data_IF_530724733861
#
_entry.id   IF_530724733861
#
_cell.length_a   1.000
_cell.length_b   1.000
_cell.length_c   1.000
_cell.angle_alpha   90.00
_cell.angle_beta   90.00
_cell.angle_gamma   90.00
#
_symmetry.space_group_name_H-M   'P 1'
#
loop_
_entity.id
_entity.type
_entity.pdbx_description
1 polymer ?
#
# COMPACT_ATOMS: atom_id res chain seq x y z
N UNK A 1 29.04 14.10 -12.98
CA UNK A 1 27.50 13.47 -12.69
C UNK A 1 26.42 15.71 -13.63
N UNK A 2 25.66 15.54 -15.12
CA UNK A 2 25.75 16.11 -14.92
C UNK A 2 24.41 16.54 -14.57
N UNK A 3 23.76 18.00 -14.32
CA UNK A 3 23.14 18.41 -13.69
C UNK A 3 21.80 19.11 -15.12
N UNK A 4 21.50 17.94 -14.95
CA UNK A 4 19.96 18.23 -15.60
C UNK A 4 18.92 19.18 -15.01
N UNK A 5 19.03 20.56 -15.83
CA UNK A 5 18.26 21.93 -15.41
C UNK A 5 16.90 20.93 -15.06
N UNK A 6 16.17 20.32 -14.77
CA UNK A 6 14.74 20.36 -14.38
C UNK A 6 13.80 20.52 -12.75
N UNK A 7 13.46 21.76 -13.22
CA UNK A 7 12.73 22.18 -12.29
C UNK A 7 11.16 21.50 -11.69
N UNK A 8 11.78 20.64 -10.65
CA UNK A 8 10.46 19.44 -10.52
C UNK A 8 9.77 20.08 -9.08
N UNK A 9 8.53 20.54 -9.79
CA UNK A 9 7.59 20.93 -8.44
C UNK A 9 7.08 20.38 -7.74
N UNK A 10 7.23 20.10 -6.41
CA UNK A 10 6.38 18.84 -4.96
C UNK A 10 5.82 19.92 -4.29
N UNK A 11 4.48 18.79 -3.91
CA UNK A 11 3.48 19.20 -2.39
C UNK A 11 4.42 18.63 -1.48
N UNK A 12 4.52 19.79 -0.16
CA UNK A 12 5.37 19.44 1.12
C UNK A 12 4.40 18.27 1.71
N UNK A 13 4.76 17.58 2.29
CA UNK A 13 4.07 16.45 2.88
C UNK A 13 3.46 16.91 4.34
N UNK A 14 3.53 18.26 4.23
CA UNK A 14 3.31 19.09 5.88
C UNK A 14 2.12 19.96 5.74
N UNK A 15 2.23 20.72 4.67
CA UNK A 15 1.17 22.16 4.68
C UNK A 15 0.68 22.14 3.20
N UNK A 16 1.79 20.93 2.67
CA UNK A 16 0.66 21.12 1.13
C UNK A 16 0.95 22.03 0.08
N UNK A 17 1.98 22.55 0.53
CA UNK A 17 2.54 24.25 -0.50
C UNK A 17 3.39 23.35 -1.58
N UNK A 18 3.02 23.85 -2.71
CA UNK A 18 4.20 23.56 -4.00
C UNK A 18 5.29 24.04 -3.67
N UNK A 19 6.37 23.39 -4.00
CA UNK A 19 7.80 23.82 -3.90
C UNK A 19 8.58 22.88 -4.32
N UNK A 20 9.70 23.81 -5.20
CA UNK A 20 11.29 23.47 -5.86
C UNK A 20 11.97 22.56 -4.83
N UNK A 21 12.44 21.54 -5.02
CA UNK A 21 12.98 20.84 -3.59
C UNK A 21 14.62 21.41 -3.82
N UNK A 22 15.73 21.41 -3.18
CA UNK A 22 16.60 21.64 -3.38
C UNK A 22 17.67 20.29 -3.77
N UNK A 23 16.96 19.39 -3.16
CA UNK A 23 17.39 17.80 -3.35
C UNK A 23 16.39 16.89 -4.00
N UNK A 24 16.42 15.65 -4.68
CA UNK A 24 15.58 14.58 -5.10
C UNK A 24 14.96 14.18 -4.31
N UNK A 25 15.43 14.23 -3.00
CA UNK A 25 14.86 13.60 -1.69
C UNK A 25 13.92 14.16 -0.45
N UNK A 26 14.17 15.95 -0.73
CA UNK A 26 13.93 16.39 0.02
C UNK A 26 12.05 16.32 -0.32
N UNK A 27 11.59 16.37 1.17
CA UNK A 27 9.74 16.52 1.21
C UNK A 27 9.33 17.22 1.86
N UNK A 28 9.96 18.33 2.14
CA UNK A 28 9.16 19.73 2.89
C UNK A 28 9.55 21.04 1.96
N UNK A 29 9.19 21.58 2.06
CA UNK A 29 9.45 23.37 1.83
C UNK A 29 10.39 23.61 2.36
N UNK A 30 10.38 23.76 3.59
CA UNK A 30 11.31 24.43 4.64
C UNK A 30 11.55 24.15 5.84
N UNK A 31 12.40 24.32 6.32
CA UNK A 31 13.31 23.69 7.86
C UNK A 31 11.81 23.31 9.25
N UNK A 32 11.09 24.49 9.13
CA UNK A 32 10.08 24.73 10.10
C UNK A 32 8.85 23.08 9.93
N UNK A 33 9.04 22.88 8.42
CA UNK A 33 7.85 22.00 8.08
C UNK A 33 8.75 21.02 8.57
N UNK A 34 9.78 20.60 8.38
CA UNK A 34 10.74 19.51 8.26
C UNK A 34 10.80 19.29 10.15
N UNK A 35 10.75 20.00 11.20
CA UNK A 35 10.83 20.16 12.19
C UNK A 35 9.21 19.57 12.93
N UNK A 36 8.55 19.77 12.41
CA UNK A 36 6.77 20.19 12.68
C UNK A 36 6.67 18.47 12.09
N UNK A 37 6.96 17.86 11.14
CA UNK A 37 6.79 16.84 10.84
C UNK A 37 7.62 15.35 11.89
N UNK A 38 9.16 16.09 12.15
CA UNK A 38 9.89 15.07 13.24
C UNK A 38 8.95 14.98 14.18
N UNK A 39 8.69 16.37 14.68
CA UNK A 39 7.63 16.06 16.34
C UNK A 39 6.47 15.42 16.06
N UNK A 40 5.89 15.62 15.40
CA UNK A 40 4.55 14.79 15.05
C UNK A 40 5.06 13.30 14.68
N UNK A 41 6.12 13.02 14.36
CA UNK A 41 6.48 11.37 14.52
C UNK A 41 7.02 10.39 15.42
N UNK A 42 7.62 11.69 16.75
CA UNK A 42 8.33 11.49 17.74
C UNK A 42 6.61 11.07 18.40
N UNK A 43 6.23 12.14 18.73
CA UNK A 43 4.70 11.54 19.34
C UNK A 43 4.25 10.16 18.90
N UNK A 44 3.83 10.15 18.12
CA UNK A 44 3.12 9.01 16.79
C UNK A 44 3.80 7.90 17.77
N UNK A 45 5.34 7.58 17.56
CA UNK A 45 6.13 6.86 18.51
C UNK A 45 5.62 6.04 19.56
N UNK A 46 5.72 7.46 20.67
CA UNK A 46 6.05 7.75 21.90
C UNK A 46 4.50 7.25 22.27
N UNK A 47 3.24 7.48 21.83
CA UNK A 47 2.11 6.59 21.65
C UNK A 47 1.41 5.64 21.03
N UNK A 48 2.73 5.12 20.36
CA UNK A 48 2.73 3.66 19.79
C UNK A 48 3.30 2.61 21.03
N UNK A 49 4.57 3.27 21.28
CA UNK A 49 5.05 2.74 22.48
C UNK A 49 4.51 2.54 23.96
N UNK A 50 3.56 3.44 24.13
CA UNK A 50 2.73 3.26 25.45
C UNK A 50 1.91 2.41 25.24
N UNK A 51 0.50 2.40 24.05
CA UNK A 51 0.17 1.12 23.44
C UNK A 51 0.56 -0.05 23.11
N UNK A 52 2.25 -0.22 22.98
CA UNK A 52 2.99 -1.41 23.09
C UNK A 52 2.78 -1.94 24.52
N UNK A 53 3.01 -1.27 25.58
CA UNK A 53 3.71 -1.67 26.64
C UNK A 53 2.04 -1.76 27.92
N UNK A 54 1.38 -1.21 27.07
CA UNK A 54 -0.29 -1.69 27.64
C UNK A 54 -0.95 -2.89 27.08
N UNK A 55 -0.37 -3.23 25.74
CA UNK A 55 -0.75 -4.84 25.27
C UNK A 55 0.26 -5.30 25.80
N UNK A 56 1.34 -5.34 26.46
CA UNK A 56 2.15 -6.53 27.19
C UNK A 56 1.12 -6.47 28.26
N UNK A 57 0.79 -5.82 29.17
CA UNK A 57 0.27 -6.47 30.36
C UNK A 57 -1.17 -6.63 30.18
N UNK A 58 -1.61 -7.65 29.20
CA UNK A 58 -3.10 -8.08 28.83
C UNK A 58 -2.23 -9.16 28.61
N UNK A 59 -2.71 -10.57 29.23
CA UNK A 59 -2.73 -11.48 29.01
C UNK A 59 -3.27 -12.56 27.83
N UNK A 60 -1.94 -12.82 27.41
CA UNK A 60 -2.18 -14.27 25.99
C UNK A 60 -3.55 -14.64 26.32
N UNK A 61 -3.67 -15.92 27.17
CA UNK A 61 -4.52 -16.61 27.46
C UNK A 61 -5.93 -16.00 27.91
N UNK A 62 -5.96 -14.93 27.62
CA UNK A 62 -7.53 -14.01 28.11
C UNK A 62 -8.51 -14.43 27.05
N UNK A 63 -9.63 -15.36 27.38
CA UNK A 63 -10.46 -15.87 26.21
C UNK A 63 -11.95 -14.38 25.54
N UNK A 64 -12.00 -13.76 26.66
CA UNK A 64 -12.60 -12.58 26.89
C UNK A 64 -11.88 -11.65 26.83
N UNK A 65 -12.15 -10.48 25.82
CA UNK A 65 -11.49 -9.11 25.92
C UNK A 65 -12.62 -8.06 26.49
N UNK A 66 -12.28 -6.64 27.05
CA UNK A 66 -12.62 -5.79 27.12
C UNK A 66 -12.92 -4.86 25.28
N UNK A 67 -13.72 -3.86 25.95
CA UNK A 67 -13.33 -2.77 24.50
C UNK A 67 -11.83 -2.30 24.56
N UNK A 68 -12.27 -1.56 25.51
CA UNK A 68 -10.32 -1.11 25.65
C UNK A 68 -9.12 -2.25 25.57
N UNK A 69 -9.50 -3.25 25.70
CA UNK A 69 -8.51 -4.06 25.62
C UNK A 69 -8.64 -4.33 24.10
N UNK A 70 -9.70 -4.61 23.01
CA UNK A 70 -9.63 -4.82 21.79
C UNK A 70 -9.32 -3.41 21.13
N UNK A 71 -9.67 -2.46 21.68
CA UNK A 71 -8.76 -1.24 21.37
C UNK A 71 -7.55 -1.05 20.86
N UNK A 72 -6.94 -1.27 21.87
CA UNK A 72 -5.40 -1.54 22.03
C UNK A 72 -4.81 -2.95 21.32
N UNK A 73 -5.03 -3.90 21.29
CA UNK A 73 -4.93 -5.27 20.75
C UNK A 73 -4.93 -4.79 18.93
N UNK A 74 -6.32 -4.01 18.34
CA UNK A 74 -6.51 -4.31 17.18
C UNK A 74 -6.49 -3.09 16.09
N UNK A 75 -6.38 -2.11 17.15
CA UNK A 75 -6.26 -0.53 16.35
C UNK A 75 -7.45 -0.17 16.17
N UNK A 76 -8.91 -0.48 16.64
CA UNK A 76 -10.20 -0.43 16.22
C UNK A 76 -10.78 0.81 16.98
N UNK A 77 -11.18 2.11 16.67
CA UNK A 77 -11.66 3.31 17.57
C UNK A 77 -12.81 2.56 18.16
N UNK A 78 -13.17 2.80 19.62
CA UNK A 78 -13.92 2.48 20.20
C UNK A 78 -15.77 2.70 19.76
N UNK A 79 -15.82 3.83 18.93
CA UNK A 79 -17.25 4.03 18.27
C UNK A 79 -17.49 3.47 16.97
N UNK A 80 -16.43 2.93 16.62
CA UNK A 80 -16.34 1.55 15.48
C UNK A 80 -16.73 0.27 15.98
N UNK A 81 -16.01 -0.25 17.11
CA UNK A 81 -16.39 -1.43 18.35
C UNK A 81 -17.98 -1.37 18.53
N UNK A 82 -18.34 -0.28 18.88
CA UNK A 82 -19.45 -0.42 18.97
C UNK A 82 -20.53 -0.21 18.70
N UNK A 83 -20.23 0.57 16.99
CA UNK A 83 -21.28 0.58 15.69
C UNK A 83 -21.42 -0.92 15.20
N UNK A 84 -20.08 -1.51 15.49
CA UNK A 84 -20.25 -2.56 14.47
C UNK A 84 -21.09 -3.94 16.15
N UNK A 85 -20.81 -3.67 17.18
CA UNK A 85 -21.74 -4.37 17.98
C UNK A 85 -23.29 -3.91 17.50
N UNK A 86 -23.49 -2.99 17.84
CA UNK A 86 -25.12 -2.58 17.49
C UNK A 86 -25.70 -2.95 16.15
N UNK A 87 -25.13 -3.08 15.12
CA UNK A 87 -24.81 -4.15 14.24
C UNK A 87 -25.01 -4.99 13.65
N UNK A 88 -24.57 -6.06 15.25
CA UNK A 88 -24.69 -7.67 14.86
C UNK A 88 -23.63 -8.48 14.40
N UNK A 89 -22.76 -7.13 13.80
CA UNK A 89 -21.47 -7.92 13.64
C UNK A 89 -20.50 -8.39 13.63
N UNK A 90 -20.45 -8.38 15.22
CA UNK A 90 -18.97 -8.99 16.34
C UNK A 90 -20.16 -9.55 17.22
N UNK A 91 -19.98 -11.03 17.62
CA UNK A 91 -20.55 -11.65 18.77
C UNK A 91 -20.33 -10.52 20.08
N UNK A 92 -20.68 -10.59 21.01
CA UNK A 92 -20.98 -9.36 22.26
C UNK A 92 -21.37 -10.31 23.14
N UNK A 93 -20.79 -10.46 24.49
CA UNK A 93 -21.53 -11.09 25.52
C UNK A 93 -21.55 -9.68 26.72
N UNK A 94 -22.72 -8.86 27.58
CA UNK A 94 -22.82 -8.38 28.30
C UNK A 94 -22.79 -8.92 29.66
N UNK A 95 -21.71 -8.60 30.40
CA UNK A 95 -21.96 -9.36 32.18
C UNK A 95 -22.71 -7.98 32.39
N UNK A 96 -23.71 -7.36 32.33
CA UNK A 96 -24.91 -6.38 32.70
C UNK A 96 -23.86 -4.71 32.24
N UNK A 97 -24.26 -3.82 33.05
CA UNK A 97 -24.15 -2.28 32.65
C UNK A 97 -22.79 -1.66 32.09
N UNK A 98 -22.26 -1.67 30.79
CA UNK A 98 -20.79 -1.17 30.35
C UNK A 98 -20.11 -2.40 30.48
N UNK A 99 -20.42 -3.92 30.85
CA UNK A 99 -19.42 -4.88 31.06
C UNK A 99 -19.51 -5.87 29.56
N UNK A 100 -19.77 -5.26 28.75
CA UNK A 100 -19.64 -5.59 27.00
C UNK A 100 -17.98 -6.01 27.09
N UNK A 101 -18.08 -7.28 26.77
CA UNK A 101 -16.99 -8.62 26.89
C UNK A 101 -16.80 -9.00 24.69
N UNK A 102 -15.85 -8.81 24.86
CA UNK A 102 -15.76 -9.13 23.15
C UNK A 102 -14.51 -11.09 22.79
N UNK A 103 -15.36 -11.95 22.09
CA UNK A 103 -14.29 -13.33 22.25
C UNK A 103 -12.57 -12.20 21.82
N UNK A 104 -12.31 -13.27 22.18
CA UNK A 104 -10.82 -13.07 21.66
C UNK A 104 -10.15 -14.29 20.62
N UNK A 105 -10.70 -15.23 20.25
CA UNK A 105 -10.62 -15.95 19.33
C UNK A 105 -11.12 -15.41 17.97
N UNK A 106 -12.59 -14.67 18.16
CA UNK A 106 -12.83 -13.61 16.95
C UNK A 106 -12.79 -12.83 16.46
N UNK A 107 -11.94 -12.44 17.24
CA UNK A 107 -11.61 -10.69 17.16
C UNK A 107 -9.69 -11.33 16.64
N UNK A 108 -9.22 -12.14 16.75
CA UNK A 108 -7.85 -12.70 16.12
C UNK A 108 -8.77 -13.05 15.20
N UNK A 109 -9.20 -13.91 14.13
CA UNK A 109 -9.69 -14.34 13.26
C UNK A 109 -9.83 -13.10 11.97
N UNK A 110 -10.76 -12.52 12.67
CA UNK A 110 -11.52 -11.19 12.07
C UNK A 110 -11.18 -9.68 11.70
N UNK A 111 -10.02 -9.49 12.87
CA UNK A 111 -9.41 -8.28 13.03
C UNK A 111 -8.11 -8.31 13.26
N UNK A 112 -7.22 -9.53 13.10
CA UNK A 112 -5.91 -9.28 13.47
C UNK A 112 -5.18 -9.69 11.87
N UNK A 113 -4.99 -7.90 11.81
CA UNK A 113 -4.71 -7.49 10.42
C UNK A 113 -3.19 -8.55 10.05
N UNK A 114 -3.25 -9.21 9.25
CA UNK A 114 -1.35 -9.78 8.16
C UNK A 114 -1.25 -8.42 8.38
N UNK A 115 0.35 -8.82 9.60
CA UNK A 115 1.69 -7.81 9.33
C UNK A 115 1.62 -8.36 8.08
N UNK A 116 1.84 -6.81 7.51
CA UNK A 116 2.10 -7.09 5.88
C UNK A 116 1.12 -7.76 5.43
N UNK A 117 -0.22 -6.84 4.86
CA UNK A 117 -1.14 -6.42 3.43
C UNK A 117 0.00 -6.72 2.91
N UNK A 118 1.00 -7.99 2.12
CA UNK A 118 1.78 -8.05 1.17
C UNK A 118 1.31 -6.58 -0.06
N UNK A 119 1.80 -5.90 -0.06
CA UNK A 119 1.67 -4.98 -1.41
C UNK A 119 1.53 -6.13 -2.31
N UNK A 120 0.05 -6.30 -2.82
CA UNK A 120 0.42 -7.25 -4.23
C UNK A 120 1.45 -7.40 -4.76
N UNK A 121 2.43 -8.20 -4.44
CA UNK A 121 3.53 -8.64 -5.25
C UNK A 121 3.16 -8.39 -6.70
N UNK A 122 3.75 -7.19 -7.23
CA UNK A 122 2.96 -7.25 -8.90
C UNK A 122 4.33 -8.23 -9.55
N UNK A 123 3.89 -9.53 -9.56
CA UNK A 123 4.39 -10.68 -10.22
C UNK A 123 5.54 -9.77 -11.08
N UNK A 124 6.55 -10.32 -10.79
CA UNK A 124 7.73 -9.97 -11.33
C UNK A 124 7.49 -10.80 -12.60
N UNK A 125 7.63 -9.31 -13.43
CA UNK A 125 7.14 -10.34 -14.98
C UNK A 125 8.31 -10.55 -15.45
N UNK A 126 8.57 -11.72 -15.79
CA UNK A 126 9.42 -12.49 -15.96
C UNK A 126 10.06 -12.07 -17.88
N UNK A 127 11.26 -10.92 -17.85
CA UNK A 127 11.63 -10.48 -19.05
C UNK A 127 12.91 -11.76 -19.72
N UNK A 128 12.30 -12.79 -19.30
CA UNK A 128 13.52 -14.01 -20.00
C UNK A 128 13.17 -14.20 -21.34
N UNK A 129 13.93 -14.62 -22.64
CA UNK A 129 12.66 -14.47 -23.72
C UNK A 129 12.33 -16.20 -24.31
N UNK A 130 11.81 -16.51 -23.26
CA UNK A 130 10.73 -17.70 -23.32
C UNK A 130 9.47 -17.38 -23.51
N UNK A 131 8.99 -15.73 -22.67
CA UNK A 131 7.99 -15.51 -21.97
C UNK A 131 7.55 -13.61 -22.67
N UNK A 132 8.70 -13.61 -23.46
CA UNK A 132 8.65 -12.22 -24.00
C UNK A 132 8.26 -12.82 -25.61
N UNK A 133 7.54 -11.40 -26.51
CA UNK A 133 7.53 -11.08 -27.62
C UNK A 133 8.55 -9.90 -28.03
N UNK A 134 9.18 -10.19 -29.17
CA UNK A 134 9.75 -9.27 -29.82
C UNK A 134 8.93 -8.04 -30.21
N UNK A 135 8.94 -7.29 -30.88
CA UNK A 135 8.23 -6.08 -31.42
C UNK A 135 7.83 -6.61 -33.27
N UNK A 136 9.15 -7.06 -33.77
CA UNK A 136 8.28 -7.97 -34.77
C UNK A 136 7.77 -9.13 -34.73
N UNK A 137 8.15 -9.63 -33.73
CA UNK A 137 7.17 -11.04 -33.53
C UNK A 137 5.33 -10.22 -33.66
N UNK A 138 5.14 -9.44 -32.67
CA UNK A 138 4.01 -9.21 -32.26
C UNK A 138 3.36 -8.45 -33.37
N UNK A 139 3.80 -7.40 -34.29
CA UNK A 139 3.67 -7.30 -35.71
C UNK A 139 3.15 -8.31 -36.79
N UNK A 140 4.15 -9.39 -36.88
CA UNK A 140 3.75 -10.83 -37.69
C UNK A 140 2.46 -11.02 -37.01
N UNK A 141 2.54 -11.51 -36.00
CA UNK A 141 1.49 -12.51 -35.15
C UNK A 141 -0.04 -11.94 -35.19
N UNK A 142 -0.18 -10.66 -34.99
CA UNK A 142 -1.17 -9.85 -34.78
C UNK A 142 -1.69 -9.07 -36.35
N UNK A 143 -0.66 -8.91 -37.04
CA UNK A 143 -0.86 -8.35 -38.74
C UNK A 143 -1.24 -6.89 -38.51
N UNK A 144 -0.12 -6.02 -37.38
CA UNK A 144 -0.44 -4.65 -36.96
C UNK A 144 1.18 -4.19 -37.55
N UNK A 145 1.05 -2.65 -38.15
CA UNK A 145 2.08 -2.44 -37.99
C UNK A 145 3.01 -1.87 -36.71
N UNK A 146 4.48 -1.86 -36.80
CA UNK A 146 5.31 -1.79 -35.66
C UNK A 146 5.10 -0.50 -35.01
N UNK A 147 4.82 0.30 -35.28
CA UNK A 147 4.88 1.60 -35.05
C UNK A 147 2.65 1.77 -34.39
N UNK A 148 2.36 1.17 -34.55
CA UNK A 148 0.85 0.57 -33.65
C UNK A 148 1.27 -0.06 -32.63
N UNK A 149 2.16 -0.94 -32.52
CA UNK A 149 2.94 -1.94 -31.65
C UNK A 149 2.83 -1.21 -30.65
N UNK A 150 4.11 0.03 -30.94
CA UNK A 150 4.71 0.81 -30.28
C UNK A 150 3.53 2.11 -29.58
N UNK A 151 2.77 2.41 -30.16
CA UNK A 151 1.47 3.60 -29.68
C UNK A 151 0.58 2.08 -28.69
N UNK A 152 -0.01 1.16 -28.70
CA UNK A 152 -0.83 0.23 -28.08
C UNK A 152 0.20 0.10 -26.60
N UNK A 153 1.07 -0.35 -26.75
CA UNK A 153 1.89 -0.16 -25.46
C UNK A 153 2.62 0.65 -24.81
N UNK A 154 2.48 2.16 -25.16
CA UNK A 154 2.44 3.23 -24.59
C UNK A 154 1.06 3.99 -23.94
N UNK A 155 0.02 3.40 -24.53
CA UNK A 155 -1.18 3.66 -24.34
C UNK A 155 -1.52 2.83 -22.97
N UNK A 156 -1.44 1.74 -22.91
CA UNK A 156 -1.67 0.41 -22.06
C UNK A 156 -0.56 0.50 -20.89
N UNK A 157 0.55 1.24 -20.76
CA UNK A 157 1.39 1.15 -19.86
C UNK A 157 2.38 0.17 -20.14
N UNK A 158 2.31 -0.82 -20.92
CA UNK A 158 3.23 -1.96 -20.75
C UNK A 158 4.54 -2.17 -20.45
N UNK A 159 5.09 -2.54 -19.57
CA UNK A 159 6.79 -2.50 -19.41
C UNK A 159 7.18 -3.11 -20.41
N UNK A 160 8.25 -2.47 -21.09
CA UNK A 160 9.39 -2.89 -21.71
C UNK A 160 10.55 -3.29 -21.79
N UNK A 161 12.01 -3.94 -22.04
CA UNK A 161 12.72 -4.43 -21.61
C UNK A 161 13.78 -4.24 -23.04
N UNK A 162 14.48 -3.05 -23.30
CA UNK A 162 15.65 -3.13 -24.51
C UNK A 162 16.74 -4.09 -24.39
N UNK A 163 16.71 -5.57 -24.94
CA UNK A 163 18.15 -5.92 -24.81
C UNK A 163 18.67 -6.46 -26.26
N UNK A 164 20.06 -5.50 -26.23
CA UNK A 164 20.28 -5.32 -27.66
C UNK A 164 19.86 -4.37 -28.19
N UNK A 165 19.71 -5.30 -29.76
CA UNK A 165 18.64 -4.55 -30.97
C UNK A 165 17.25 -5.01 -30.51
N UNK A 166 17.17 -5.66 -29.80
CA UNK A 166 15.42 -5.97 -29.87
C UNK A 166 14.84 -5.29 -28.51
N UNK A 167 13.28 -5.20 -28.77
CA UNK A 167 12.62 -4.54 -27.57
C UNK A 167 11.74 -5.90 -27.49
N UNK A 168 11.87 -6.21 -25.92
CA UNK A 168 11.22 -6.93 -25.73
C UNK A 168 10.13 -6.95 -24.77
N UNK A 169 8.85 -7.67 -24.86
CA UNK A 169 7.45 -7.40 -24.62
C UNK A 169 6.89 -8.59 -24.04
N UNK A 170 6.18 -8.54 -22.79
CA UNK A 170 5.80 -9.51 -21.84
C UNK A 170 4.48 -10.12 -22.76
N UNK A 171 4.76 -11.44 -22.82
CA UNK A 171 3.67 -11.97 -23.72
C UNK A 171 1.99 -11.96 -23.26
N UNK A 172 2.10 -12.06 -22.11
CA UNK A 172 0.58 -12.30 -20.76
C UNK A 172 -0.23 -10.58 -20.94
N UNK A 173 0.79 -9.65 -21.24
CA UNK A 173 -0.07 -8.75 -21.85
C UNK A 173 -0.13 -8.07 -23.01
N UNK A 174 0.89 -8.63 -23.80
CA UNK A 174 0.30 -8.13 -25.61
C UNK A 174 -1.15 -9.35 -25.45
N UNK A 175 -0.98 -10.40 -25.26
CA UNK A 175 -2.12 -11.70 -25.64
C UNK A 175 -3.44 -10.93 -24.85
N UNK A 176 -3.32 -10.08 -23.87
CA UNK A 176 -4.64 -9.88 -23.31
C UNK A 176 -4.94 -8.34 -23.91
N UNK A 177 -3.98 -7.36 -24.31
CA UNK A 177 -4.72 -6.19 -24.96
C UNK A 177 -5.00 -6.69 -26.41
N UNK A 178 -4.15 -7.85 -27.10
CA UNK A 178 -5.21 -7.82 -28.37
C UNK A 178 -6.45 -8.90 -27.78
N UNK A 179 -6.54 -9.91 -26.96
CA UNK A 179 -7.62 -10.33 -27.25
C UNK A 179 -9.38 -9.86 -26.49
N UNK A 180 -9.16 -8.77 -26.09
CA UNK A 180 -10.03 -7.45 -25.50
C UNK A 180 -10.27 -6.76 -27.25
N UNK A 181 -9.75 -6.91 -28.06
CA UNK A 181 -10.28 -6.35 -29.27
C UNK A 181 -10.55 -7.08 -29.96
#
# INVERSE_FOLDING_TARGET
MPRGNYTIQRSCEECGKIFTPSTLVSKYCCPACSKRAYKKRQIAKEKEAIRQALIRRIPSCKGYLTVKEAMLIYGISKDVLYRMIRQGLIPSYNFGQRLTRLSRQYMDEHFKTKAGSRKRKKEALSFEPKDCYTIGEIAKKFHINDSSVFKHIRRHSIPIRQIGNYVYVPKSEIDNLYKLL
#
